data_IF_569372782385
#
_entry.id   IF_569372782385
#
_cell.length_a   1.000
_cell.length_b   1.000
_cell.length_c   1.000
_cell.angle_alpha   90.00
_cell.angle_beta   90.00
_cell.angle_gamma   90.00
#
_symmetry.space_group_name_H-M   'P 1'
#
loop_
_entity.id
_entity.type
_entity.pdbx_description
1 polymer ?
#
# COMPACT_ATOMS: atom_id res chain seq x y z
N UNK A 1 10.97 27.49 -28.62
CA UNK A 1 11.73 27.39 -27.90
C UNK A 1 12.90 28.70 -28.17
N UNK A 2 12.32 29.58 -27.65
CA UNK A 2 13.07 30.95 -27.75
C UNK A 2 14.06 30.92 -26.77
N UNK A 3 14.98 31.58 -27.14
CA UNK A 3 16.33 31.33 -26.40
C UNK A 3 15.93 32.60 -25.19
N UNK A 4 15.13 32.63 -24.34
CA UNK A 4 15.04 33.56 -23.18
C UNK A 4 16.28 33.39 -22.62
N UNK A 5 16.68 34.57 -21.59
CA UNK A 5 18.41 34.98 -21.83
C UNK A 5 18.69 34.20 -20.69
N UNK A 6 19.26 33.09 -20.46
CA UNK A 6 19.59 32.47 -19.95
C UNK A 6 20.75 33.51 -18.15
N UNK A 7 20.24 34.53 -18.42
CA UNK A 7 21.13 36.25 -17.56
C UNK A 7 20.00 35.92 -16.96
N UNK A 8 18.48 35.37 -16.83
CA UNK A 8 17.58 35.28 -15.52
C UNK A 8 17.72 34.56 -14.69
N UNK A 9 18.37 33.29 -15.24
CA UNK A 9 18.45 32.19 -14.05
C UNK A 9 20.24 32.62 -13.14
N UNK A 10 21.08 33.33 -14.15
CA UNK A 10 22.30 33.37 -13.28
C UNK A 10 22.59 33.91 -12.01
N UNK A 11 21.70 35.06 -11.57
CA UNK A 11 21.74 35.47 -10.12
C UNK A 11 21.40 34.20 -9.18
N UNK A 12 20.53 33.50 -9.42
CA UNK A 12 19.81 31.93 -8.66
C UNK A 12 21.28 31.18 -8.86
N UNK A 13 21.67 30.76 -9.73
CA UNK A 13 22.45 29.81 -9.50
C UNK A 13 24.16 30.39 -9.07
N UNK A 14 24.79 31.32 -9.41
CA UNK A 14 25.77 31.80 -8.46
C UNK A 14 26.09 31.75 -7.18
N UNK A 15 27.48 31.82 -7.10
CA UNK A 15 27.89 31.61 -5.40
C UNK A 15 27.12 30.32 -4.62
N UNK A 16 26.97 29.15 -5.53
CA UNK A 16 26.13 27.53 -4.76
C UNK A 16 25.06 28.51 -4.58
N UNK A 17 24.19 28.74 -5.35
CA UNK A 17 22.76 29.28 -5.01
C UNK A 17 22.35 29.87 -4.25
N UNK A 18 23.64 30.77 -3.56
CA UNK A 18 23.21 31.62 -2.78
C UNK A 18 21.52 32.41 -2.43
N UNK A 19 21.47 33.10 -3.68
CA UNK A 19 20.10 33.88 -3.73
C UNK A 19 18.72 32.65 -3.80
N UNK A 20 19.13 31.92 -3.90
CA UNK A 20 18.04 30.82 -4.21
C UNK A 20 17.62 30.20 -2.80
N UNK A 21 19.00 29.79 -1.55
CA UNK A 21 19.29 29.14 -0.54
C UNK A 21 18.35 30.74 -0.01
N UNK A 22 18.27 31.78 0.58
CA UNK A 22 18.37 32.57 0.88
C UNK A 22 16.58 32.94 1.22
N UNK A 23 16.01 32.81 -0.43
CA UNK A 23 14.70 32.92 -0.77
C UNK A 23 13.90 32.14 -0.33
N UNK A 24 14.48 30.30 -0.56
CA UNK A 24 14.18 29.66 0.09
C UNK A 24 13.63 29.37 1.42
N UNK A 25 14.93 29.60 2.31
CA UNK A 25 15.11 29.88 3.73
C UNK A 25 14.07 30.66 4.32
N UNK A 26 14.22 32.03 4.00
CA UNK A 26 12.88 32.99 4.10
C UNK A 26 11.49 32.38 3.93
N UNK A 27 11.04 31.41 2.80
CA UNK A 27 9.73 30.99 2.31
C UNK A 27 9.33 29.84 3.98
N UNK A 28 10.49 29.12 3.94
CA UNK A 28 9.92 28.00 5.06
C UNK A 28 10.35 28.24 5.89
N UNK A 29 11.01 29.30 6.54
CA UNK A 29 11.17 29.50 7.84
C UNK A 29 9.82 29.89 8.44
N UNK A 30 8.74 30.95 8.00
CA UNK A 30 7.42 31.39 8.31
C UNK A 30 6.50 29.87 8.31
N UNK A 31 6.57 29.23 7.69
CA UNK A 31 5.95 27.66 8.36
C UNK A 31 6.00 27.59 9.99
N UNK A 32 7.30 27.80 10.46
CA UNK A 32 7.44 27.78 11.55
C UNK A 32 7.28 26.03 12.37
N UNK A 33 8.13 25.03 11.54
CA UNK A 33 8.19 24.10 11.74
C UNK A 33 9.67 23.33 12.19
N UNK A 34 10.12 22.73 13.22
CA UNK A 34 11.34 22.17 13.17
C UNK A 34 11.70 21.18 12.11
N UNK A 35 12.78 21.70 11.13
CA UNK A 35 13.11 21.05 10.27
C UNK A 35 14.93 20.72 10.86
N UNK A 36 14.98 19.42 10.22
CA UNK A 36 16.81 18.86 10.75
C UNK A 36 17.31 19.29 9.74
N UNK A 37 18.87 19.62 9.75
CA UNK A 37 19.66 19.47 8.76
C UNK A 37 19.25 19.33 7.49
N UNK A 38 18.96 17.60 7.25
CA UNK A 38 18.98 16.92 6.21
C UNK A 38 17.53 17.32 5.25
N UNK A 39 16.14 18.09 6.11
CA UNK A 39 15.27 18.14 5.70
C UNK A 39 15.50 20.04 5.00
N UNK A 40 16.83 20.66 5.11
CA UNK A 40 16.83 21.53 4.27
C UNK A 40 17.56 21.32 2.79
N UNK A 41 18.26 20.54 3.27
CA UNK A 41 19.05 20.17 1.20
C UNK A 41 17.89 19.57 1.16
N UNK A 42 16.49 18.72 1.28
CA UNK A 42 15.60 18.12 0.73
C UNK A 42 14.81 19.84 0.02
N UNK A 43 14.91 20.91 0.79
CA UNK A 43 14.04 21.87 0.26
C UNK A 43 14.67 23.05 -0.52
N UNK A 44 16.23 22.70 -0.64
CA UNK A 44 17.25 23.27 -1.93
C UNK A 44 16.85 22.20 -3.10
N UNK A 45 16.62 21.31 -2.92
CA UNK A 45 16.79 20.53 -4.40
C UNK A 45 15.27 21.24 -5.06
N UNK A 46 14.27 21.20 -3.98
CA UNK A 46 12.91 20.76 -4.76
C UNK A 46 13.06 22.67 -5.07
N UNK A 47 14.25 23.61 -4.69
CA UNK A 47 14.52 24.84 -4.74
C UNK A 47 14.76 24.89 -6.33
N UNK A 48 15.70 24.08 -6.69
CA UNK A 48 16.39 24.12 -8.03
C UNK A 48 15.65 23.66 -8.90
N UNK A 49 15.05 22.50 -8.30
CA UNK A 49 13.80 21.75 -9.57
C UNK A 49 13.15 22.95 -10.12
N UNK A 50 12.18 23.43 -8.76
CA UNK A 50 11.71 24.53 -9.50
C UNK A 50 11.68 25.34 -10.07
N UNK A 51 12.85 26.18 -9.53
CA UNK A 51 13.49 27.37 -10.19
C UNK A 51 13.89 27.32 -12.29
N UNK A 52 14.13 25.59 -12.28
CA UNK A 52 14.22 25.37 -14.04
C UNK A 52 12.85 25.24 -14.19
N UNK A 53 11.49 24.61 -13.46
CA UNK A 53 10.12 24.38 -14.14
C UNK A 53 9.73 26.29 -13.81
N UNK A 54 10.11 26.91 -13.31
CA UNK A 54 9.37 28.27 -12.96
C UNK A 54 10.05 29.03 -14.43
N UNK A 55 11.51 28.85 -15.01
CA UNK A 55 12.26 29.70 -15.69
C UNK A 55 11.14 28.96 -17.32
N UNK A 56 11.14 27.94 -17.69
CA UNK A 56 10.22 27.34 -18.72
C UNK A 56 8.76 27.75 -18.57
N UNK A 57 8.65 28.02 -17.60
CA UNK A 57 7.08 28.52 -17.75
C UNK A 57 6.47 29.78 -17.54
N UNK A 58 7.62 30.81 -17.36
CA UNK A 58 7.61 31.87 -17.01
C UNK A 58 7.12 32.64 -18.47
N UNK A 59 6.41 33.50 -18.62
CA UNK A 59 5.65 34.56 -19.58
C UNK A 59 6.09 35.93 -19.12
N UNK A 60 7.01 36.66 -19.84
CA UNK A 60 7.47 38.24 -19.50
C UNK A 60 6.26 38.58 -19.62
N UNK A 61 5.51 38.73 -21.01
CA UNK A 61 4.30 39.18 -21.06
C UNK A 61 3.18 39.72 -20.07
N UNK A 62 3.37 38.75 -18.58
CA UNK A 62 1.69 38.92 -17.81
C UNK A 62 2.03 39.99 -16.84
N UNK A 63 3.69 40.91 -16.82
CA UNK A 63 3.77 42.18 -16.14
C UNK A 63 4.25 42.01 -14.84
N UNK A 64 4.41 40.39 -14.50
CA UNK A 64 4.68 40.01 -13.26
C UNK A 64 6.58 40.16 -13.13
N UNK A 65 7.65 40.21 -12.47
CA UNK A 65 8.62 40.20 -11.88
C UNK A 65 8.87 38.51 -11.75
N UNK A 66 10.08 37.68 -13.09
CA UNK A 66 10.46 36.78 -12.47
C UNK A 66 10.63 36.37 -10.57
N UNK A 67 11.07 36.77 -10.51
CA UNK A 67 11.44 36.94 -9.09
C UNK A 67 9.80 36.80 -8.13
N UNK A 68 9.08 37.64 -8.47
CA UNK A 68 7.54 37.37 -7.88
C UNK A 68 6.71 36.08 -8.32
N UNK A 69 7.00 35.86 -9.52
CA UNK A 69 6.70 34.21 -10.16
C UNK A 69 7.46 33.20 -9.62
N UNK A 70 8.15 33.43 -9.41
CA UNK A 70 9.22 32.15 -8.71
C UNK A 70 9.37 31.83 -7.29
N UNK A 71 9.33 32.99 -6.26
CA UNK A 71 8.31 33.17 -5.05
C UNK A 71 7.37 32.67 -4.56
N UNK A 72 6.39 32.42 -6.04
CA UNK A 72 5.27 31.98 -5.80
C UNK A 72 5.27 30.23 -6.35
N UNK A 73 5.86 30.10 -6.79
CA UNK A 73 6.41 28.95 -7.52
C UNK A 73 6.69 28.32 -6.07
N UNK A 74 7.64 28.21 -5.71
CA UNK A 74 8.33 28.03 -4.46
C UNK A 74 7.46 27.41 -3.25
N UNK A 75 6.59 29.13 -2.72
CA UNK A 75 5.97 29.20 -2.06
C UNK A 75 4.96 27.91 -1.84
N UNK A 76 4.22 27.52 -3.13
CA UNK A 76 3.57 26.13 -3.33
C UNK A 76 4.10 24.87 -3.21
N UNK A 77 5.11 24.97 -4.03
CA UNK A 77 5.92 23.63 -3.98
C UNK A 77 6.27 23.38 -2.34
N UNK A 78 6.83 24.25 -1.76
CA UNK A 78 7.07 24.09 -0.21
C UNK A 78 5.65 23.59 0.48
N UNK A 79 4.60 24.23 0.28
CA UNK A 79 3.76 23.99 0.96
C UNK A 79 3.24 22.64 0.68
N UNK A 80 3.35 21.70 -0.70
CA UNK A 80 3.34 21.08 -1.44
C UNK A 80 3.81 20.19 -0.45
N UNK A 81 5.07 20.17 -0.52
CA UNK A 81 6.14 19.13 0.33
C UNK A 81 5.81 19.10 2.08
N UNK A 82 5.61 20.36 2.36
CA UNK A 82 5.45 20.23 4.25
C UNK A 82 3.66 19.45 4.25
N UNK A 83 2.52 19.32 3.49
CA UNK A 83 1.81 18.65 2.99
C UNK A 83 2.01 17.44 3.16
N UNK A 84 3.00 16.93 2.49
CA UNK A 84 3.03 15.34 1.79
C UNK A 84 4.05 14.63 2.92
N UNK A 85 5.21 15.51 3.98
CA UNK A 85 5.27 15.05 5.09
C UNK A 85 4.53 14.61 6.18
N UNK A 86 3.70 16.07 6.54
CA UNK A 86 2.65 15.85 7.44
C UNK A 86 1.33 14.93 7.49
N UNK A 87 1.49 13.87 5.86
CA UNK A 87 0.11 13.62 5.57
C UNK A 87 -0.07 11.75 6.61
N UNK A 88 -0.89 11.55 7.46
CA UNK A 88 -0.99 10.66 8.43
C UNK A 88 -0.79 8.90 7.84
N UNK A 89 -0.72 9.10 6.49
CA UNK A 89 0.32 7.89 6.45
C UNK A 89 1.90 7.95 6.50
N UNK A 90 2.30 8.96 6.55
CA UNK A 90 3.86 9.09 7.11
C UNK A 90 4.36 9.30 8.67
N UNK A 91 3.15 9.87 9.23
CA UNK A 91 3.27 10.29 10.61
C UNK A 91 3.78 8.86 11.25
N UNK A 92 3.73 7.89 11.05
CA UNK A 92 4.64 6.55 11.20
C UNK A 92 6.39 5.96 10.70
N UNK A 93 6.82 7.30 10.06
CA UNK A 93 8.06 7.83 9.71
C UNK A 93 8.75 9.08 10.73
N UNK A 94 7.77 9.23 11.28
CA UNK A 94 8.42 10.48 12.40
C UNK A 94 8.66 9.93 13.71
N UNK A 95 7.40 9.24 14.10
CA UNK A 95 6.85 8.49 15.49
C UNK A 95 7.78 6.81 15.40
N UNK A 96 8.39 6.02 14.05
CA UNK A 96 8.23 5.17 14.62
C UNK A 96 10.03 5.18 14.32
N UNK A 97 10.30 3.62 15.41
CA UNK A 97 11.70 3.58 15.94
C UNK A 97 11.91 2.27 15.04
N UNK A 98 13.36 2.51 14.68
CA UNK A 98 14.13 1.53 13.92
C UNK A 98 13.93 -0.09 14.81
N UNK A 99 13.31 -1.11 14.08
CA UNK A 99 13.40 -2.50 14.43
C UNK A 99 15.40 -2.95 14.74
N UNK A 100 16.15 -2.18 13.76
CA UNK A 100 17.95 -2.22 14.19
C UNK A 100 18.39 -1.95 15.46
N UNK A 101 17.64 -0.98 15.90
CA UNK A 101 18.08 -0.42 17.08
C UNK A 101 18.21 -0.91 18.25
N UNK A 102 19.24 -1.17 18.94
CA UNK A 102 20.05 -2.14 19.73
C UNK A 102 19.71 -0.98 21.16
N UNK A 103 19.28 -1.93 22.39
CA UNK A 103 18.94 -1.11 23.54
C UNK A 103 20.33 -0.61 24.34
N UNK A 104 20.17 -0.07 25.32
CA UNK A 104 21.52 0.03 26.60
C UNK A 104 21.66 -1.13 26.89
N UNK A 105 21.16 -2.09 26.89
CA UNK A 105 21.79 -3.47 27.48
C UNK A 105 23.20 -3.86 27.13
N UNK A 106 24.33 -4.62 28.41
CA UNK A 106 24.79 -5.39 27.87
C UNK A 106 25.33 -6.08 26.11
N UNK A 107 23.98 -6.61 26.05
CA UNK A 107 23.29 -7.75 25.19
C UNK A 107 23.11 -6.80 23.89
N UNK A 108 23.87 -7.13 22.74
CA UNK A 108 23.68 -6.58 21.48
C UNK A 108 21.85 -6.87 20.76
N UNK A 109 21.29 -7.47 21.27
CA UNK A 109 19.61 -7.53 20.95
C UNK A 109 19.29 -6.45 20.42
N UNK A 110 18.66 -6.20 18.94
CA UNK A 110 18.07 -5.90 18.31
C UNK A 110 16.30 -5.79 18.56
N UNK A 111 15.88 -4.63 18.73
CA UNK A 111 14.43 -4.44 18.85
C UNK A 111 13.54 -5.53 18.10
N UNK A 112 14.06 -5.96 16.72
CA UNK A 112 13.37 -6.92 15.88
C UNK A 112 13.20 -8.34 16.43
N UNK A 113 14.03 -8.56 17.17
CA UNK A 113 14.29 -9.31 18.22
C UNK A 113 13.56 -10.01 19.08
N UNK A 114 12.95 -8.94 19.69
CA UNK A 114 11.34 -8.59 21.06
C UNK A 114 10.33 -8.83 20.34
N UNK A 115 10.09 -8.72 19.19
CA UNK A 115 8.55 -8.49 18.49
C UNK A 115 8.20 -10.02 17.97
N UNK A 116 7.37 -10.53 18.90
CA UNK A 116 6.62 -11.64 18.59
C UNK A 116 6.05 -11.74 17.04
N UNK A 117 6.06 -13.09 16.63
CA UNK A 117 5.19 -12.87 15.44
C UNK A 117 3.92 -13.17 15.89
N UNK A 118 3.33 -12.44 14.82
CA UNK A 118 1.08 -12.37 14.59
C UNK A 118 0.43 -13.70 14.65
N UNK A 119 1.42 -14.94 14.50
CA UNK A 119 0.73 -16.20 14.29
C UNK A 119 2.27 -16.94 14.69
N UNK A 120 1.08 -17.91 15.68
CA UNK A 120 1.56 -19.42 16.04
C UNK A 120 2.29 -20.51 15.18
N UNK A 121 3.35 -20.79 15.28
CA UNK A 121 4.13 -21.68 14.33
C UNK A 121 3.02 -23.40 14.48
N UNK A 122 3.52 -23.86 15.99
CA UNK A 122 2.35 -24.76 15.90
C UNK A 122 1.62 -24.98 15.68
N UNK A 123 0.34 -23.73 16.11
CA UNK A 123 -1.14 -23.79 15.70
C UNK A 123 -1.41 -23.91 13.99
N UNK A 124 -0.68 -22.93 13.44
CA UNK A 124 -0.13 -23.75 11.70
C UNK A 124 -0.05 -24.48 11.44
N UNK A 125 1.05 -25.39 12.30
CA UNK A 125 1.36 -26.40 11.82
C UNK A 125 0.57 -27.74 11.70
N UNK A 126 -0.38 -27.76 13.26
CA UNK A 126 -1.28 -28.34 13.72
C UNK A 126 -2.49 -28.57 12.47
N UNK A 127 -2.91 -27.06 11.92
CA UNK A 127 -3.95 -26.77 11.02
C UNK A 127 -3.61 -27.46 9.39
N UNK A 128 -2.71 -27.37 9.36
CA UNK A 128 -2.07 -28.24 8.15
C UNK A 128 -1.88 -29.69 8.36
N UNK A 129 -1.50 -30.39 9.36
CA UNK A 129 -2.07 -31.96 9.75
C UNK A 129 -3.27 -32.23 9.54
N UNK A 130 -4.25 -31.73 10.33
CA UNK A 130 -5.73 -32.04 10.59
C UNK A 130 -6.13 -31.32 9.42
N UNK A 131 -5.87 -30.30 8.19
CA UNK A 131 -6.42 -30.48 7.25
C UNK A 131 -6.09 -31.49 5.88
N UNK A 132 -5.05 -31.85 6.10
CA UNK A 132 -4.43 -32.87 5.20
C UNK A 132 -5.22 -34.05 5.84
N UNK A 133 -5.33 -34.69 6.85
CA UNK A 133 -6.86 -35.77 7.42
C UNK A 133 -8.09 -35.47 7.06
N UNK A 134 -8.54 -33.92 7.19
CA UNK A 134 -9.88 -33.48 6.52
C UNK A 134 -9.72 -34.07 4.62
N UNK A 135 -8.97 -32.99 3.76
CA UNK A 135 -8.44 -33.73 2.74
C UNK A 135 -8.69 -35.07 2.27
N UNK A 136 -7.97 -35.93 3.17
CA UNK A 136 -7.95 -37.29 2.58
C UNK A 136 -9.28 -38.06 2.76
N UNK A 137 -10.52 -37.45 4.21
CA UNK A 137 -11.50 -38.06 3.99
C UNK A 137 -12.32 -37.16 3.17
N UNK A 138 -12.62 -36.50 2.99
CA UNK A 138 -13.49 -35.74 2.12
C UNK A 138 -12.84 -36.23 0.52
N UNK A 139 -11.82 -36.59 -0.14
CA UNK A 139 -11.60 -37.50 -1.09
C UNK A 139 -12.01 -38.62 -0.71
N UNK A 140 -12.09 -39.85 0.47
CA UNK A 140 -12.72 -40.88 0.10
C UNK A 140 -13.97 -40.83 0.31
N UNK A 141 -14.53 -39.86 0.82
CA UNK A 141 -16.26 -39.04 1.02
C UNK A 141 -16.74 -38.75 -0.82
N UNK A 142 -16.03 -38.15 -1.38
CA UNK A 142 -16.13 -37.50 -2.87
C UNK A 142 -15.85 -38.96 -3.96
N UNK A 143 -15.30 -39.68 -3.26
CA UNK A 143 -14.97 -41.16 -4.46
C UNK A 143 -16.46 -41.60 -4.49
N UNK A 144 -17.41 -41.56 -3.21
CA UNK A 144 -18.19 -43.08 -3.11
C UNK A 144 -19.43 -41.57 -3.96
N UNK A 145 -19.45 -40.68 -4.10
CA UNK A 145 -20.45 -39.90 -5.21
C UNK A 145 -20.39 -40.12 -6.38
N UNK A 146 -22.01 -39.81 -7.10
CA UNK A 146 -21.51 -39.60 -8.58
C UNK A 146 -21.32 -38.30 -9.43
N UNK A 147 -20.57 -38.57 -10.53
CA UNK A 147 -20.56 -37.11 -10.94
C UNK A 147 -21.33 -35.66 -10.84
N UNK A 148 -23.02 -36.20 -11.05
CA UNK A 148 -23.76 -35.49 -11.00
C UNK A 148 -23.98 -35.08 -9.19
N UNK A 149 -24.04 -36.00 -8.46
CA UNK A 149 -23.76 -35.74 -7.02
C UNK A 149 -22.83 -34.40 -6.39
N UNK A 150 -21.55 -35.02 -7.21
CA UNK A 150 -19.81 -33.98 -6.97
C UNK A 150 -20.86 -32.46 -7.67
N UNK A 151 -21.25 -32.67 -8.76
CA UNK A 151 -21.49 -31.42 -9.73
C UNK A 151 -22.44 -30.32 -8.37
N UNK A 152 -24.01 -30.80 -7.89
CA UNK A 152 -24.44 -30.19 -6.92
C UNK A 152 -23.79 -29.54 -6.17
N UNK A 153 -22.55 -30.93 -4.98
CA UNK A 153 -21.95 -30.25 -4.31
C UNK A 153 -21.02 -28.80 -4.55
N UNK A 154 -20.13 -29.10 -5.79
CA UNK A 154 -19.43 -27.92 -6.24
C UNK A 154 -20.58 -26.51 -6.38
N UNK A 155 -21.51 -26.64 -6.84
CA UNK A 155 -22.92 -25.66 -6.87
C UNK A 155 -23.23 -25.17 -5.70
N UNK A 156 -23.50 -25.40 -4.78
CA UNK A 156 -23.39 -25.53 -3.43
C UNK A 156 -22.04 -24.97 -2.75
N UNK A 157 -21.01 -25.29 -3.17
CA UNK A 157 -19.69 -24.48 -2.61
C UNK A 157 -19.41 -23.28 -2.97
N UNK A 158 -20.07 -23.08 -4.41
CA UNK A 158 -19.89 -21.85 -5.01
C UNK A 158 -21.37 -20.88 -4.83
N UNK A 159 -22.12 -21.07 -3.72
CA UNK A 159 -22.81 -20.27 -3.39
C UNK A 159 -24.81 -20.75 -4.31
N UNK A 160 -24.75 -21.63 -4.99
CA UNK A 160 -25.79 -21.41 -6.09
C UNK A 160 -26.93 -22.34 -4.83
N UNK A 161 -28.31 -21.44 -5.25
CA UNK A 161 -29.23 -22.04 -4.65
C UNK A 161 -29.87 -23.18 -5.25
N UNK A 162 -30.89 -23.48 -4.50
CA UNK A 162 -31.25 -25.28 -5.05
C UNK A 162 -31.89 -24.95 -6.57
N UNK A 163 -32.86 -24.13 -6.62
CA UNK A 163 -33.45 -23.51 -7.81
C UNK A 163 -32.54 -23.69 -9.15
N UNK A 164 -31.77 -22.81 -8.25
CA UNK A 164 -30.80 -22.20 -9.72
C UNK A 164 -29.83 -23.22 -10.38
N UNK A 165 -29.26 -24.00 -9.34
CA UNK A 165 -28.70 -25.20 -9.43
C UNK A 165 -29.16 -26.79 -10.87
N UNK A 166 -31.13 -26.56 -10.30
CA UNK A 166 -31.64 -27.11 -10.86
C UNK A 166 -31.77 -26.86 -12.55
N UNK A 167 -31.90 -25.63 -12.29
CA UNK A 167 -31.74 -24.90 -14.13
C UNK A 167 -30.64 -25.46 -14.36
N UNK A 168 -29.32 -25.14 -13.56
CA UNK A 168 -27.82 -25.16 -14.32
C UNK A 168 -28.08 -26.81 -14.60
N UNK A 169 -27.96 -27.28 -14.15
CA UNK A 169 -27.99 -28.73 -14.29
C UNK A 169 -29.46 -29.87 -14.78
N UNK A 170 -29.95 -28.63 -15.09
CA UNK A 170 -31.40 -29.05 -16.07
C UNK A 170 -31.79 -30.63 -15.67
N UNK A 171 -32.08 -30.32 -14.18
CA UNK A 171 -32.44 -31.74 -13.24
C UNK A 171 -34.03 -31.21 -12.63
N UNK A 172 -34.48 -32.12 -12.44
CA UNK A 172 -36.19 -31.81 -11.71
C UNK A 172 -35.91 -31.77 -10.22
N UNK A 173 -36.71 -30.95 -9.87
CA UNK A 173 -37.23 -30.86 -8.18
C UNK A 173 -36.47 -32.05 -7.25
N UNK A 174 -37.46 -33.24 -8.00
CA UNK A 174 -37.56 -34.66 -7.37
C UNK A 174 -35.69 -35.23 -7.85
N UNK A 175 -35.55 -35.22 -8.95
CA UNK A 175 -34.04 -35.84 -8.95
C UNK A 175 -33.06 -34.80 -7.64
N UNK A 176 -33.25 -33.88 -7.41
CA UNK A 176 -32.25 -33.05 -6.76
C UNK A 176 -32.37 -33.51 -5.79
N UNK A 177 -33.94 -33.72 -5.31
CA UNK A 177 -34.12 -34.32 -3.73
C UNK A 177 -33.55 -35.79 -3.67
N UNK A 178 -33.56 -36.39 -4.40
CA UNK A 178 -32.94 -37.89 -4.60
C UNK A 178 -31.95 -37.74 -4.42
N UNK A 179 -31.31 -37.07 -5.25
CA UNK A 179 -29.74 -36.84 -5.32
C UNK A 179 -29.07 -36.03 -3.77
N UNK A 180 -29.58 -34.95 -3.39
CA UNK A 180 -29.66 -34.90 -1.99
C UNK A 180 -29.72 -35.69 -0.56
N UNK A 181 -30.48 -36.32 -0.86
CA UNK A 181 -30.72 -37.54 0.05
C UNK A 181 -29.08 -39.05 0.14
N UNK A 182 -28.92 -39.24 -1.29
CA UNK A 182 -27.80 -40.11 -1.08
C UNK A 182 -26.84 -39.15 -0.63
N UNK A 183 -26.51 -37.83 -0.79
CA UNK A 183 -25.39 -36.50 -0.31
C UNK A 183 -25.58 -36.30 1.48
N UNK A 184 -26.35 -36.66 1.52
CA UNK A 184 -26.76 -36.26 3.45
C UNK A 184 -26.92 -37.88 3.82
N UNK A 185 -26.62 -39.12 3.31
CA UNK A 185 -27.12 -40.50 3.64
C UNK A 185 -25.92 -40.87 5.22
N UNK A 186 -25.87 -41.27 6.12
CA UNK A 186 -25.63 -41.85 7.12
C UNK A 186 -24.10 -42.13 6.41
N UNK A 187 -24.54 -43.04 5.95
CA UNK A 187 -22.98 -44.07 5.31
C UNK A 187 -21.98 -43.35 4.77
N UNK A 188 -22.65 -41.84 3.68
CA UNK A 188 -21.63 -41.06 3.38
C UNK A 188 -20.87 -39.79 4.08
N UNK A 189 -21.94 -39.47 4.86
CA UNK A 189 -21.90 -38.53 6.46
C UNK A 189 -20.69 -38.42 7.26
N UNK A 190 -20.66 -40.25 7.48
CA UNK A 190 -20.24 -40.71 8.79
C UNK A 190 -18.48 -40.94 8.32
N UNK A 191 -17.88 -40.54 6.87
CA UNK A 191 -16.93 -40.49 6.68
C UNK A 191 -15.96 -39.44 6.80
N UNK A 192 -16.52 -38.29 6.86
CA UNK A 192 -15.98 -36.89 7.27
C UNK A 192 -16.03 -36.77 8.69
N UNK A 193 -16.02 -37.47 9.69
CA UNK A 193 -15.60 -37.95 11.14
C UNK A 193 -15.04 -38.86 11.29
#
# INVERSE_FOLDING_TARGET
MTSADLSVLQPYCDNDMRLLKKISRSIFMRFNEPLAKSDHDDFFSIANMTLWQAYNAYDPDTGISFDGFLRSCLQKKFKTELTHRHRQKRILNQLAVSLDMVGDGEDECSLLEFVPSDFDTFEEVFKRNESQAVSDRVQQYISRLSDRQVNILNLLIDGYRANEIQEILMISAREYAENMQIIRSYENVKILF
#
